data_IF_587163474199
#
_entry.id   IF_587163474199
#
_cell.length_a   1.000
_cell.length_b   1.000
_cell.length_c   1.000
_cell.angle_alpha   90.00
_cell.angle_beta   90.00
_cell.angle_gamma   90.00
#
_symmetry.space_group_name_H-M   'P 1'
#
loop_
_entity.id
_entity.type
_entity.pdbx_description
1 polymer ?
#
# COMPACT_ATOMS: atom_id res chain seq x y z
N UNK A 1 0.44 -7.92 -4.43
CA UNK A 1 0.87 -8.44 -5.86
C UNK A 1 2.23 -7.30 -5.39
N UNK A 2 2.30 -6.09 -5.48
CA UNK A 2 3.45 -5.22 -5.49
C UNK A 2 4.92 -5.31 -3.90
N UNK A 3 4.08 -5.62 -3.02
CA UNK A 3 4.90 -6.03 -1.59
C UNK A 3 4.66 -7.54 -1.39
N UNK A 4 3.72 -8.26 -1.74
CA UNK A 4 4.38 -9.86 -1.07
C UNK A 4 4.74 -10.47 -2.39
N UNK A 5 4.66 -10.65 -3.11
CA UNK A 5 5.46 -11.43 -4.38
C UNK A 5 6.68 -11.09 -4.79
N UNK A 6 7.20 -10.13 -4.28
CA UNK A 6 8.86 -10.07 -3.98
C UNK A 6 9.65 -10.62 -3.06
N UNK A 7 9.18 -10.88 -1.85
CA UNK A 7 9.22 -11.46 -0.71
C UNK A 7 9.20 -12.70 -0.60
N UNK A 8 8.32 -13.45 -1.11
CA UNK A 8 7.91 -14.70 -1.45
C UNK A 8 8.74 -15.96 -1.26
N UNK A 9 10.10 -15.44 -2.36
CA UNK A 9 11.04 -16.30 -2.06
C UNK A 9 11.60 -17.19 -1.40
N UNK A 10 11.95 -15.83 -0.15
CA UNK A 10 12.28 -16.12 1.05
C UNK A 10 11.55 -16.71 2.05
N UNK A 11 10.41 -16.72 2.32
CA UNK A 11 9.36 -17.76 2.60
C UNK A 11 9.56 -19.03 2.81
N UNK A 12 9.35 -19.31 0.88
CA UNK A 12 9.63 -20.60 0.39
C UNK A 12 11.21 -21.49 0.69
N UNK A 13 12.34 -20.09 1.35
CA UNK A 13 13.15 -20.67 1.45
C UNK A 13 13.23 -21.34 2.86
N UNK A 14 12.90 -20.44 3.85
CA UNK A 14 13.12 -21.13 4.87
C UNK A 14 11.71 -21.92 5.33
N UNK A 15 10.61 -21.74 4.31
CA UNK A 15 9.60 -22.99 4.92
C UNK A 15 8.97 -23.80 3.30
N UNK A 16 10.18 -25.09 3.22
CA UNK A 16 9.82 -25.68 1.61
C UNK A 16 8.84 -26.64 1.92
N UNK A 17 7.94 -26.93 2.86
CA UNK A 17 7.31 -27.68 3.45
C UNK A 17 5.84 -27.62 3.38
N UNK A 18 5.41 -25.67 3.25
CA UNK A 18 4.84 -24.81 3.27
C UNK A 18 4.04 -24.50 1.84
N UNK A 19 2.87 -25.09 1.40
CA UNK A 19 2.75 -24.40 0.04
C UNK A 19 1.72 -23.13 -0.06
N UNK A 20 2.21 -21.77 -0.58
CA UNK A 20 1.01 -21.10 -0.74
C UNK A 20 0.50 -20.76 -1.83
N UNK A 21 -1.08 -21.02 -1.91
CA UNK A 21 -1.84 -20.43 -2.70
C UNK A 21 -2.47 -18.90 -2.74
N UNK A 22 -1.98 -18.40 -3.87
CA UNK A 22 -2.85 -17.24 -3.49
C UNK A 22 -3.77 -16.93 -4.19
N UNK A 23 -5.14 -16.31 -4.15
CA UNK A 23 -6.28 -15.98 -4.64
C UNK A 23 -6.24 -14.34 -4.82
N UNK A 24 -6.97 -13.74 -5.86
CA UNK A 24 -7.42 -13.07 -6.09
C UNK A 24 -8.73 -12.47 -4.74
N UNK A 25 -8.96 -11.60 -4.51
CA UNK A 25 -9.97 -11.23 -3.35
C UNK A 25 -11.13 -10.49 -4.00
N UNK A 26 -12.45 -10.51 -4.02
CA UNK A 26 -12.82 -9.76 -4.81
C UNK A 26 -13.88 -8.67 -3.99
N UNK A 27 -13.85 -7.88 -3.95
CA UNK A 27 -14.27 -6.64 -3.38
C UNK A 27 -15.71 -6.78 -2.02
N UNK A 28 -16.56 -6.80 -2.64
CA UNK A 28 -18.05 -7.18 -2.35
C UNK A 28 -17.97 -9.19 -1.58
N UNK A 29 -17.62 -9.75 -1.61
CA UNK A 29 -17.19 -11.36 -1.07
C UNK A 29 -17.44 -10.73 0.52
N UNK A 30 -18.41 -11.66 0.95
CA UNK A 30 -18.83 -11.46 2.19
C UNK A 30 -17.67 -12.39 2.98
N UNK A 31 -17.03 -11.21 4.56
CA UNK A 31 -16.00 -12.20 5.08
C UNK A 31 -16.28 -13.82 5.67
N UNK A 32 -17.14 -14.46 5.15
CA UNK A 32 -17.34 -15.74 5.67
C UNK A 32 -16.52 -16.63 4.47
N UNK A 33 -15.51 -16.26 3.71
CA UNK A 33 -14.41 -17.25 3.15
C UNK A 33 -14.21 -18.48 4.29
N UNK A 34 -15.03 -19.83 3.71
CA UNK A 34 -14.18 -20.29 4.54
C UNK A 34 -13.14 -21.35 3.69
N UNK A 35 -13.08 -20.95 2.40
CA UNK A 35 -11.90 -21.56 1.45
C UNK A 35 -10.63 -20.41 1.39
N UNK A 36 -10.78 -19.78 2.48
CA UNK A 36 -9.07 -19.34 2.79
C UNK A 36 -8.62 -19.16 4.06
N UNK A 37 -7.38 -19.45 4.27
CA UNK A 37 -6.85 -19.81 5.55
C UNK A 37 -6.77 -18.01 5.98
N UNK A 38 -6.05 -17.35 5.62
CA UNK A 38 -5.93 -15.67 5.80
C UNK A 38 -6.33 -14.80 4.99
N UNK A 39 -6.75 -13.96 4.68
CA UNK A 39 -6.69 -12.60 3.66
C UNK A 39 -6.01 -11.16 3.80
N UNK A 40 -6.23 -10.49 3.08
CA UNK A 40 -5.32 -9.24 3.23
C UNK A 40 -6.55 -8.09 3.04
N UNK A 41 -6.78 -7.45 3.36
CA UNK A 41 -7.56 -6.46 3.36
C UNK A 41 -7.21 -5.07 3.79
N UNK A 42 -7.90 -3.78 2.88
CA UNK A 42 -7.79 -2.61 3.25
C UNK A 42 -8.69 -2.26 3.91
N UNK A 43 -8.65 -2.04 5.95
CA UNK A 43 -9.65 -1.06 6.31
C UNK A 43 -10.29 0.16 6.26
N UNK A 44 -11.16 0.25 6.48
CA UNK A 44 -11.81 1.45 5.65
C UNK A 44 -12.28 2.68 7.31
N UNK A 45 -11.77 3.36 7.70
CA UNK A 45 -11.93 4.37 9.07
C UNK A 45 -13.17 3.71 10.06
N UNK A 46 -14.10 3.73 9.15
CA UNK A 46 -15.75 4.00 9.57
C UNK A 46 -16.16 2.17 9.56
N UNK A 47 -15.27 1.11 8.84
CA UNK A 47 -16.08 -0.06 8.93
C UNK A 47 -15.69 -0.90 10.16
N UNK A 48 -16.06 -1.73 10.84
CA UNK A 48 -16.00 -2.43 11.66
C UNK A 48 -15.95 -3.78 11.15
N UNK A 49 -14.67 -4.90 11.38
CA UNK A 49 -14.47 -5.65 11.97
C UNK A 49 -15.92 -6.55 11.94
N UNK A 50 -16.53 -7.99 10.96
CA UNK A 50 -17.50 -8.71 11.75
C UNK A 50 -16.71 -9.43 13.21
N UNK A 51 -17.33 -9.91 13.78
CA UNK A 51 -17.52 -10.07 15.29
C UNK A 51 -16.45 -11.31 15.11
N UNK A 52 -16.79 -12.53 14.03
CA UNK A 52 -16.01 -13.90 13.88
C UNK A 52 -14.15 -13.32 13.14
N UNK A 53 -14.15 -12.20 12.63
CA UNK A 53 -12.89 -11.67 12.23
C UNK A 53 -11.98 -10.97 12.56
N UNK A 54 -10.98 -11.48 13.11
CA UNK A 54 -9.64 -11.18 13.56
C UNK A 54 -8.62 -10.91 12.87
N UNK A 55 -8.34 -9.59 12.95
CA UNK A 55 -7.69 -8.66 11.85
C UNK A 55 -6.22 -8.08 12.93
N UNK A 56 -5.41 -8.06 11.94
CA UNK A 56 -3.88 -7.38 12.02
C UNK A 56 -3.48 -6.49 11.51
N UNK A 57 -3.05 -5.24 11.69
CA UNK A 57 -2.44 -3.99 11.14
C UNK A 57 -1.10 -4.65 10.16
N UNK A 58 -0.77 -4.12 9.23
CA UNK A 58 0.24 -4.44 8.54
C UNK A 58 1.07 -3.60 8.11
N UNK A 59 0.84 -2.61 7.37
CA UNK A 59 1.34 -1.62 6.59
C UNK A 59 0.49 -0.90 5.61
N UNK A 60 0.64 -0.28 4.83
CA UNK A 60 0.20 0.89 4.28
C UNK A 60 -0.93 2.36 4.34
N UNK A 61 -0.50 2.90 5.49
CA UNK A 61 -1.34 4.17 5.84
C UNK A 61 -0.57 5.39 5.46
N UNK A 62 0.31 5.56 4.79
CA UNK A 62 1.19 6.36 4.48
C UNK A 62 0.96 6.75 3.10
N UNK A 63 0.81 7.99 2.62
CA UNK A 63 1.05 7.89 1.07
C UNK A 63 1.86 8.87 0.92
N UNK A 64 2.47 8.84 -0.77
CA UNK A 64 2.84 9.47 -0.92
C UNK A 64 2.60 9.99 -2.59
N UNK A 65 3.21 11.19 -2.94
CA UNK A 65 3.11 11.25 -4.40
C UNK A 65 3.94 11.14 -5.24
N UNK A 66 4.41 10.07 -6.31
CA UNK A 66 4.92 9.54 -7.19
C UNK A 66 4.58 9.91 -8.77
N UNK A 67 5.79 10.09 -9.33
CA UNK A 67 5.92 10.24 -10.49
C UNK A 67 7.01 9.80 -11.70
N UNK A 68 6.58 9.97 -13.34
CA UNK A 68 8.32 9.21 -13.88
C UNK A 68 8.37 10.39 -13.71
N UNK A 69 10.32 10.36 -13.91
CA UNK A 69 11.30 11.26 -13.22
C UNK A 69 11.25 12.05 -14.43
N UNK A 70 10.87 12.13 -15.74
CA UNK A 70 10.42 13.04 -16.32
C UNK A 70 9.87 14.13 -16.10
N UNK A 71 8.88 13.88 -15.48
CA UNK A 71 7.63 14.89 -15.10
C UNK A 71 8.34 15.54 -13.78
N UNK A 72 9.08 15.06 -13.23
CA UNK A 72 9.38 15.69 -11.66
C UNK A 72 9.81 16.90 -11.50
N UNK A 73 10.76 17.33 -12.57
CA UNK A 73 11.32 19.12 -12.77
C UNK A 73 10.08 20.01 -12.96
N UNK A 74 9.29 19.97 -13.57
CA UNK A 74 8.29 20.63 -13.54
C UNK A 74 7.41 21.10 -12.07
N UNK A 75 7.85 20.35 -10.98
CA UNK A 75 6.72 20.48 -9.73
C UNK A 75 7.91 21.46 -8.46
N UNK A 76 7.96 22.57 -8.34
CA UNK A 76 8.45 23.62 -7.61
C UNK A 76 7.49 23.48 -5.63
N UNK A 77 6.49 23.37 -6.15
CA UNK A 77 6.38 23.42 -5.23
C UNK A 77 4.58 22.86 -4.71
N UNK A 78 4.14 22.20 -3.84
CA UNK A 78 2.86 21.51 -3.75
C UNK A 78 1.61 21.77 -4.27
N UNK A 79 1.56 23.11 -4.80
CA UNK A 79 0.42 23.61 -5.57
C UNK A 79 0.77 23.73 -6.78
N UNK A 80 1.98 23.28 -7.38
CA UNK A 80 1.91 22.92 -8.88
C UNK A 80 1.06 21.81 -9.46
N UNK A 81 1.17 20.76 -8.47
CA UNK A 81 -0.04 19.22 -8.53
C UNK A 81 -1.39 19.73 -9.09
N UNK A 82 -1.81 21.02 -8.39
CA UNK A 82 -3.33 21.31 -9.55
C UNK A 82 -3.38 21.30 -10.84
N UNK A 83 -2.75 22.05 -11.12
CA UNK A 83 -2.01 21.90 -12.84
C UNK A 83 -1.97 20.61 -13.49
N UNK A 84 -1.69 19.89 -13.18
CA UNK A 84 -0.65 18.62 -13.40
C UNK A 84 -1.95 17.75 -13.41
N UNK A 85 -1.92 16.40 -14.44
CA UNK A 85 -2.59 15.25 -14.68
C UNK A 85 -2.93 14.43 -13.08
N UNK A 86 -4.21 14.57 -12.21
CA UNK A 86 -3.71 13.49 -10.91
C UNK A 86 -4.56 12.22 -11.43
N UNK A 87 -3.69 11.13 -11.12
CA UNK A 87 -3.92 10.23 -11.41
C UNK A 87 -4.73 9.60 -9.58
N UNK A 88 -6.28 8.84 -9.99
CA UNK A 88 -6.61 8.47 -8.92
C UNK A 88 -6.69 6.97 -8.11
N UNK A 89 -7.56 6.89 -7.43
CA UNK A 89 -8.05 5.51 -7.43
C UNK A 89 -9.17 5.38 -7.27
N UNK A 90 -10.33 4.78 -7.63
CA UNK A 90 -11.48 5.20 -7.94
C UNK A 90 -12.45 4.97 -6.50
N UNK A 91 -11.79 3.90 -5.56
CA UNK A 91 -12.29 3.67 -4.59
C UNK A 91 -11.75 4.51 -3.35
N UNK A 92 -10.82 5.58 -3.62
CA UNK A 92 -9.84 5.97 -2.32
C UNK A 92 -9.82 7.45 -3.23
N UNK A 93 -11.06 7.99 -3.85
CA UNK A 93 -10.90 9.54 -4.45
C UNK A 93 -9.87 10.70 -3.57
N UNK A 94 -10.40 10.39 -1.90
CA UNK A 94 -9.70 11.19 -1.28
C UNK A 94 -8.09 11.63 -0.81
N UNK A 95 -7.85 10.32 -1.53
CA UNK A 95 -6.54 10.38 -1.58
C UNK A 95 -5.16 11.75 -1.85
N UNK A 96 -6.29 12.37 -2.89
CA UNK A 96 -5.51 13.84 -3.49
C UNK A 96 -5.60 14.90 -2.34
N UNK A 97 -6.76 15.07 -1.85
CA UNK A 97 -7.42 16.28 -1.04
C UNK A 97 -6.50 16.00 0.54
N UNK A 98 -6.32 14.89 0.89
CA UNK A 98 -5.75 14.54 2.28
C UNK A 98 -4.25 14.66 2.23
N UNK A 99 -3.25 14.75 0.81
CA UNK A 99 -2.12 14.49 0.87
C UNK A 99 -2.24 16.50 0.37
N UNK A 100 -2.64 17.02 -0.29
CA UNK A 100 -2.76 18.62 -0.50
C UNK A 100 -2.54 19.42 0.73
N UNK A 101 -4.04 18.84 1.56
CA UNK A 101 -4.28 19.41 3.09
C UNK A 101 -2.43 19.43 3.83
N UNK A 102 -2.36 18.16 4.01
CA UNK A 102 -1.18 18.09 4.81
C UNK A 102 0.03 18.79 4.22
N UNK A 103 -0.17 19.06 2.79
CA UNK A 103 0.96 19.88 2.41
C UNK A 103 0.74 21.34 1.84
N UNK A 104 -0.26 22.01 3.02
CA UNK A 104 -0.68 23.10 3.50
C UNK A 104 -1.71 23.69 1.77
N UNK A 105 -1.89 22.91 0.99
CA UNK A 105 -2.27 23.18 -0.22
C UNK A 105 -4.02 23.19 0.17
N UNK A 106 -5.18 24.24 0.41
CA UNK A 106 -6.37 24.68 0.32
C UNK A 106 -7.24 24.41 -0.55
N UNK A 107 -6.95 24.30 -1.92
CA UNK A 107 -7.51 24.08 -3.35
C UNK A 107 -7.90 22.58 -3.31
N UNK A 108 -8.89 22.81 -3.85
CA UNK A 108 -9.85 21.43 -4.44
C UNK A 108 -8.90 20.69 -5.74
N UNK A 109 -8.22 19.40 -5.68
CA UNK A 109 -7.73 18.93 -7.04
C UNK A 109 -8.58 18.71 -8.15
N UNK A 110 -8.47 19.22 -9.42
CA UNK A 110 -9.35 18.39 -10.00
C UNK A 110 -8.65 17.02 -10.47
N UNK A 111 -9.70 16.28 -10.46
CA UNK A 111 -8.67 14.78 -10.56
C UNK A 111 -9.09 14.28 -12.23
N UNK A 112 -7.36 13.67 -12.40
CA UNK A 112 -7.56 13.10 -13.73
C UNK A 112 -7.92 11.52 -14.03
N UNK A 113 -7.49 10.50 -14.53
CA UNK A 113 -7.64 9.69 -14.64
C UNK A 113 -7.89 8.60 -13.86
N UNK A 114 -8.75 7.61 -13.62
CA UNK A 114 -9.02 7.03 -12.67
C UNK A 114 -9.05 5.41 -12.79
N UNK A 115 -8.22 4.48 -11.64
CA UNK A 115 -7.99 3.47 -11.53
C UNK A 115 -8.31 2.69 -10.27
N UNK A 116 -9.19 1.55 -10.85
CA UNK A 116 -9.60 0.85 -9.38
C UNK A 116 -8.26 -0.41 -8.86
N UNK A 117 -7.64 -0.35 -9.53
CA UNK A 117 -6.52 -0.96 -8.33
C UNK A 117 -4.95 -0.02 -8.72
N UNK A 118 -4.14 -0.19 -7.18
CA UNK A 118 -3.26 0.77 -7.18
C UNK A 118 -2.18 0.37 -7.82
N UNK A 119 -2.15 -1.09 -8.39
CA UNK A 119 -1.03 -1.39 -9.41
C UNK A 119 -1.10 -0.80 -10.99
N UNK A 120 -2.66 -0.11 -11.30
CA UNK A 120 -2.73 0.38 -12.02
C UNK A 120 -2.38 1.55 -11.87
N UNK A 121 -2.58 2.22 -11.17
CA UNK A 121 -2.05 3.50 -10.69
C UNK A 121 -0.48 3.73 -10.81
N UNK A 122 0.17 2.75 -10.20
CA UNK A 122 1.62 2.64 -10.31
C UNK A 122 2.37 2.46 -12.10
N UNK A 123 1.53 1.64 -12.96
CA UNK A 123 1.94 1.25 -13.84
C UNK A 123 1.65 2.45 -14.82
N UNK A 124 0.72 3.08 -14.57
CA UNK A 124 0.30 4.94 -15.36
C UNK A 124 1.66 6.08 -15.20
N UNK A 125 1.76 6.12 -13.59
CA UNK A 125 2.46 7.19 -13.49
C UNK A 125 4.20 6.60 -14.05
N UNK A 126 4.55 5.48 -13.46
CA UNK A 126 5.59 4.90 -15.01
C UNK A 126 5.61 4.98 -16.30
N UNK A 127 4.36 5.35 -16.93
CA UNK A 127 4.24 5.56 -17.97
C UNK A 127 4.50 6.91 -18.10
N UNK A 128 4.56 7.95 -17.09
CA UNK A 128 4.17 9.19 -17.40
C UNK A 128 3.00 9.78 -17.87
N UNK A 129 2.00 9.32 -17.36
CA UNK A 129 -0.11 9.59 -17.69
C UNK A 129 0.33 10.66 -16.84
N UNK A 130 1.07 10.55 -15.57
CA UNK A 130 0.37 11.33 -14.53
C UNK A 130 1.28 11.34 -13.41
N UNK A 131 0.76 12.34 -12.04
CA UNK A 131 1.30 11.92 -10.74
C UNK A 131 0.48 11.43 -10.37
N UNK A 132 0.58 10.56 -9.31
CA UNK A 132 -0.18 9.52 -8.53
C UNK A 132 -0.07 9.29 -6.57
N UNK A 133 -0.96 9.41 -6.27
CA UNK A 133 -0.66 9.22 -4.02
C UNK A 133 -1.19 8.26 -4.26
N UNK A 134 -0.15 7.19 -3.73
CA UNK A 134 0.26 6.14 -3.41
C UNK A 134 0.70 5.38 -2.16
N UNK A 135 0.48 4.28 -1.91
CA UNK A 135 0.50 3.96 -0.50
C UNK A 135 2.26 3.46 -0.56
N UNK A 136 2.96 4.00 0.57
CA UNK A 136 4.83 4.13 -0.03
C UNK A 136 5.28 2.84 -0.37
N UNK A 137 4.50 1.77 0.62
CA UNK A 137 4.92 0.19 0.87
C UNK A 137 4.97 -0.46 -0.48
N UNK A 138 4.15 0.22 -1.54
CA UNK A 138 4.17 -0.72 -2.61
C UNK A 138 5.03 -0.13 -3.84
N UNK A 139 5.36 1.12 -3.78
CA UNK A 139 6.43 1.67 -4.67
C UNK A 139 7.69 1.97 -3.92
N UNK A 140 8.30 1.31 -3.08
CA UNK A 140 9.93 1.19 -2.73
C UNK A 140 10.37 0.40 -3.75
N UNK A 141 10.20 -0.67 -4.10
CA UNK A 141 11.07 -0.71 -5.75
C UNK A 141 11.51 0.23 -6.42
N UNK A 142 10.34 0.76 -7.25
CA UNK A 142 10.26 2.03 -8.47
C UNK A 142 11.21 3.03 -7.76
N UNK A 143 11.01 3.50 -6.73
CA UNK A 143 11.41 4.54 -5.96
C UNK A 143 13.09 4.06 -5.62
N UNK A 144 13.33 2.65 -5.43
CA UNK A 144 14.70 2.23 -5.30
C UNK A 144 15.48 2.34 -6.65
N UNK A 145 14.64 1.80 -7.65
CA UNK A 145 14.95 1.81 -9.04
C UNK A 145 14.93 2.49 -9.78
N UNK A 146 14.73 3.46 -9.13
CA UNK A 146 14.90 5.10 -10.16
C UNK A 146 13.59 5.42 -11.21
N UNK A 147 12.23 4.60 -11.56
CA UNK A 147 11.41 4.15 -11.82
C UNK A 147 10.19 5.41 -11.95
N UNK A 148 10.24 5.66 -10.48
CA UNK A 148 9.64 6.81 -9.95
C UNK A 148 10.30 7.48 -8.96
N UNK A 149 9.95 8.55 -8.92
CA UNK A 149 10.55 9.75 -8.16
C UNK A 149 9.59 10.12 -7.46
N UNK A 150 9.39 10.36 -6.08
CA UNK A 150 8.66 11.65 -4.92
C UNK A 150 8.57 13.38 -5.47
N UNK A 151 8.50 13.78 -6.19
CA UNK A 151 8.38 15.03 -6.19
C UNK A 151 8.27 15.90 -4.83
N UNK A 152 7.48 15.89 -4.15
CA UNK A 152 8.17 16.38 -2.61
C UNK A 152 8.13 15.25 -1.33
N UNK A 153 8.97 15.15 -0.28
CA UNK A 153 9.11 13.90 0.78
C UNK A 153 7.68 14.49 1.74
N UNK A 154 6.49 15.26 1.89
CA UNK A 154 5.58 14.71 2.18
C UNK A 154 4.78 14.16 2.18
N UNK A 155 4.45 13.54 3.42
CA UNK A 155 3.92 12.24 3.50
C UNK A 155 2.42 12.40 4.26
N UNK A 156 1.29 11.43 3.98
CA UNK A 156 0.25 11.88 5.28
C UNK A 156 -0.14 10.36 5.15
N UNK A 157 -0.66 9.93 6.45
CA UNK A 157 -1.28 8.95 6.87
C UNK A 157 -3.00 9.07 6.74
N UNK A 158 -3.71 8.10 5.89
CA UNK A 158 -4.66 8.42 5.34
C UNK A 158 -6.18 7.59 6.24
N UNK A 159 -5.15 6.91 7.60
CA UNK A 159 -6.41 6.47 8.63
C UNK A 159 -6.39 4.69 7.76
N UNK A 160 -6.32 4.97 6.65
CA UNK A 160 -6.63 3.31 5.62
C UNK A 160 -5.23 2.52 6.18
N UNK A 161 -5.27 1.25 5.55
CA UNK A 161 -4.31 0.30 6.09
C UNK A 161 -4.33 -1.07 5.62
N UNK A 162 -3.87 -1.92 5.19
CA UNK A 162 -3.77 -3.56 4.61
C UNK A 162 -3.76 -3.82 6.19
N UNK A 163 -4.67 -5.46 6.35
CA UNK A 163 -4.43 -5.68 7.53
C UNK A 163 -4.92 -7.46 7.51
N UNK A 164 -3.76 -8.08 7.67
CA UNK A 164 -3.93 -9.76 7.79
C UNK A 164 -5.06 -10.15 8.74
N UNK A 165 -5.81 -10.95 7.94
CA UNK A 165 -7.38 -10.73 8.65
C UNK A 165 -7.36 -12.67 8.35
N UNK A 166 -8.11 -12.93 9.55
CA UNK A 166 -8.74 -14.66 9.35
C UNK A 166 -9.75 -14.66 10.28
N UNK A 167 -10.48 -16.32 10.35
CA UNK A 167 -11.71 -16.21 10.69
C UNK A 167 -11.30 -16.78 12.17
N UNK A 168 -11.56 -16.59 13.62
CA UNK A 168 -11.27 -16.65 14.71
C UNK A 168 -11.49 -18.02 14.84
N UNK A 169 -12.79 -18.95 14.98
CA UNK A 169 -13.19 -19.85 14.22
C UNK A 169 -12.71 -21.17 13.74
N UNK A 170 -11.96 -20.54 12.64
CA UNK A 170 -11.29 -21.62 11.87
C UNK A 170 -10.13 -22.47 12.54
N UNK A 171 -10.44 -23.57 12.08
CA UNK A 171 -8.65 -24.68 12.68
C UNK A 171 -7.00 -23.88 12.35
N UNK A 172 -6.68 -23.61 13.42
CA UNK A 172 -5.42 -23.38 13.53
C UNK A 172 -4.57 -24.41 13.15
N UNK A 173 -3.40 -24.07 12.71
CA UNK A 173 -2.22 -25.19 11.53
C UNK A 173 -0.93 -24.29 11.42
N UNK A 174 0.08 -25.49 11.99
CA UNK A 174 1.37 -24.99 11.87
C UNK A 174 1.62 -23.83 10.16
N UNK A 175 1.72 -24.16 9.37
CA UNK A 175 1.60 -23.93 7.97
C UNK A 175 0.98 -22.74 7.85
N UNK A 176 -0.15 -22.28 8.29
CA UNK A 176 -1.06 -20.64 8.84
C UNK A 176 0.01 -19.83 9.59
N UNK A 177 0.38 -20.60 10.80
CA UNK A 177 0.40 -19.74 11.87
C UNK A 177 1.97 -18.89 11.27
N UNK A 178 2.97 -19.94 10.49
CA UNK A 178 4.21 -19.59 10.06
C UNK A 178 4.24 -19.03 9.35
N UNK A 179 3.07 -18.88 8.26
CA UNK A 179 3.23 -17.64 7.11
C UNK A 179 2.65 -16.67 7.51
N UNK A 180 1.75 -16.51 8.53
CA UNK A 180 0.96 -15.51 9.07
C UNK A 180 1.95 -14.59 10.35
N UNK A 181 3.23 -15.27 10.66
CA UNK A 181 4.36 -14.51 11.29
C UNK A 181 5.16 -13.97 10.60
N UNK A 182 5.85 -14.59 9.68
CA UNK A 182 6.23 -14.26 8.41
C UNK A 182 6.02 -12.85 8.00
N UNK A 183 4.45 -12.55 7.25
CA UNK A 183 4.01 -11.52 6.90
C UNK A 183 3.86 -10.70 8.12
N UNK A 184 3.88 -10.65 9.50
CA UNK A 184 3.97 -9.72 10.34
C UNK A 184 5.38 -9.04 10.18
N UNK A 185 6.40 -10.03 10.17
CA UNK A 185 8.15 -9.55 10.66
C UNK A 185 8.45 -8.90 9.07
N UNK A 186 7.86 -9.50 8.51
CA UNK A 186 8.07 -8.43 7.24
C UNK A 186 7.66 -6.67 6.86
N UNK A 187 6.31 -7.01 7.74
CA UNK A 187 5.67 -5.71 7.69
C UNK A 187 6.30 -4.40 8.47
N UNK A 188 6.44 -5.36 9.77
CA UNK A 188 7.46 -4.92 10.93
C UNK A 188 8.73 -4.29 10.73
N UNK A 189 9.41 -4.92 9.64
CA UNK A 189 10.89 -4.40 9.01
C UNK A 189 10.37 -3.11 8.11
N UNK A 190 9.05 -3.08 7.36
CA UNK A 190 9.11 -2.44 6.45
C UNK A 190 8.83 -1.00 7.16
N UNK A 191 7.99 -0.82 8.17
CA UNK A 191 7.31 0.10 9.17
C UNK A 191 8.29 1.15 10.31
N UNK A 192 9.40 0.32 10.12
CA UNK A 192 10.76 0.63 10.97
C UNK A 192 11.22 1.99 10.17
N UNK A 193 11.22 3.26 10.95
CA UNK A 193 11.68 4.55 10.34
C UNK A 193 13.01 4.38 9.91
N UNK A 194 13.47 4.43 8.90
CA UNK A 194 14.94 4.77 8.49
C UNK A 194 15.66 5.46 8.84
N UNK A 195 16.67 5.13 10.02
CA UNK A 195 16.77 5.99 10.81
C UNK A 195 17.31 5.37 11.94
N UNK A 196 18.66 4.28 11.37
CA UNK A 196 19.48 3.65 12.39
C UNK A 196 20.88 3.59 11.77
N UNK A 197 21.23 4.48 10.95
CA UNK A 197 22.76 4.68 10.54
C UNK A 197 23.07 6.18 11.37
N UNK A 198 23.98 5.99 12.12
CA UNK A 198 24.79 6.93 12.19
C UNK A 198 24.63 7.54 13.77
N UNK A 199 25.33 7.15 15.06
CA UNK A 199 25.85 7.71 15.67
C UNK A 199 26.98 7.02 16.39
N UNK A 200 28.13 6.63 15.70
CA UNK A 200 28.76 5.63 16.20
C UNK A 200 30.50 7.12 15.81
N UNK A 201 30.88 7.84 16.00
CA UNK A 201 31.98 8.15 15.98
C UNK A 201 32.54 8.96 17.13
#
# INVERSE_FOLDING_TARGET
>A
IQWLMPRLPEFNQRHPEVHVELRQFKHDEDFTRDDVDLWVEVKRPHRRWPEQVQARYLLGRELVPVCAPALSPQFHQPSDFLTASLLHHTNFPDNWALWLAQAGVADKPQLGPGFDLTMHLIVAAKAGMGVAVVPRCLVQKELQAGELVMPFDTTVSCGRGYYLCWNQDAPRFAARDRFAAWLVEQADADNQPEGGLSAAL
#
